data_IF_425924492532
#
_entry.id   IF_425924492532
#
_cell.length_a   1.000
_cell.length_b   1.000
_cell.length_c   1.000
_cell.angle_alpha   90.00
_cell.angle_beta   90.00
_cell.angle_gamma   90.00
#
_symmetry.space_group_name_H-M   'P 1'
#
loop_
_entity.id
_entity.type
_entity.pdbx_description
1 polymer ?
#
# COMPACT_ATOMS: atom_id res chain seq x y z
N UNK A 1 13.59 8.95 27.04
CA UNK A 1 12.92 9.53 25.83
C UNK A 1 12.38 8.45 25.15
N UNK A 2 11.42 7.95 24.77
CA UNK A 2 10.74 6.52 24.44
C UNK A 2 9.68 7.00 23.30
N UNK A 3 9.18 7.59 23.35
CA UNK A 3 7.79 7.69 23.10
C UNK A 3 7.95 7.94 21.12
N UNK A 4 8.78 8.10 20.65
CA UNK A 4 9.27 8.87 19.41
C UNK A 4 9.64 7.55 18.22
N UNK A 5 9.92 6.62 18.39
CA UNK A 5 9.96 5.13 17.98
C UNK A 5 9.15 4.07 18.15
N UNK A 6 8.06 3.80 19.08
CA UNK A 6 6.94 2.85 19.45
C UNK A 6 6.31 3.31 18.25
N UNK A 7 6.34 5.34 17.74
CA UNK A 7 5.05 5.53 16.88
C UNK A 7 5.11 4.94 15.32
N UNK A 8 6.28 4.74 14.99
CA UNK A 8 6.69 4.27 12.95
C UNK A 8 5.93 2.82 13.38
N UNK A 9 6.55 1.72 14.36
CA UNK A 9 5.37 0.86 14.21
C UNK A 9 4.13 0.49 14.53
N UNK A 10 3.27 1.71 15.79
CA UNK A 10 2.36 1.89 16.12
C UNK A 10 1.58 2.53 14.88
N UNK A 11 2.26 3.25 13.99
CA UNK A 11 1.58 3.71 12.32
C UNK A 11 1.56 2.89 11.39
N UNK A 12 2.34 1.90 11.87
CA UNK A 12 1.83 0.67 10.90
C UNK A 12 0.71 -0.14 11.02
N UNK A 13 0.82 -0.44 12.77
CA UNK A 13 -0.49 -1.22 12.73
C UNK A 13 -1.86 -0.28 12.75
N UNK A 14 -1.95 1.32 12.54
CA UNK A 14 -2.72 1.91 12.10
C UNK A 14 -3.75 1.86 10.86
N UNK A 15 -2.43 1.80 10.13
CA UNK A 15 -2.53 1.98 8.95
C UNK A 15 -2.48 0.07 8.63
N UNK A 16 -3.34 -0.80 9.03
CA UNK A 16 -3.47 -1.80 8.79
C UNK A 16 -4.47 -2.28 8.57
N UNK A 17 -4.81 -2.61 6.90
CA UNK A 17 -6.43 -3.03 6.43
C UNK A 17 -6.91 -3.61 7.03
N UNK A 18 -8.63 -3.75 7.75
CA UNK A 18 -9.34 -4.62 7.98
C UNK A 18 -9.40 -6.37 7.17
N UNK A 19 -9.01 -6.77 7.73
CA UNK A 19 -9.17 -8.48 7.35
C UNK A 19 -10.64 -8.09 5.94
N UNK A 20 -10.53 -8.63 5.14
CA UNK A 20 -12.08 -8.08 4.34
C UNK A 20 -11.85 -7.03 3.15
N UNK A 21 -11.23 -6.34 3.78
CA UNK A 21 -11.64 -4.43 2.80
C UNK A 21 -11.18 -4.92 1.29
N UNK A 22 -11.92 -4.06 0.22
CA UNK A 22 -11.56 -4.44 -0.85
C UNK A 22 -9.76 -3.57 -1.13
N UNK A 23 -9.20 -4.35 -1.62
CA UNK A 23 -7.45 -3.86 -1.82
C UNK A 23 -7.96 -3.31 -3.44
N UNK A 24 -6.60 -1.93 -3.61
CA UNK A 24 -6.67 -1.80 -4.74
C UNK A 24 -5.47 -2.68 -5.29
N UNK A 25 -5.07 -3.02 -6.68
CA UNK A 25 -4.05 -3.97 -6.92
C UNK A 25 -2.83 -3.54 -6.86
N UNK A 26 -2.31 -2.04 -6.71
CA UNK A 26 -1.32 -1.58 -7.10
C UNK A 26 -0.88 -0.59 -5.58
N UNK A 27 -2.14 0.07 -4.56
CA UNK A 27 -1.91 0.99 -3.95
C UNK A 27 -2.84 0.40 -2.25
N UNK A 28 -3.22 -1.20 -2.42
CA UNK A 28 -3.53 -1.68 -1.47
C UNK A 28 -5.05 -0.51 -1.34
N UNK A 29 -4.90 -0.12 0.55
CA UNK A 29 -5.80 -0.16 1.32
C UNK A 29 -6.34 1.33 0.89
N UNK A 30 -5.09 1.91 0.85
CA UNK A 30 -5.33 3.63 0.99
C UNK A 30 -6.08 3.86 -0.51
N UNK A 31 -6.57 3.38 -1.34
CA UNK A 31 -6.58 3.82 -2.44
C UNK A 31 -8.49 3.06 -2.56
N UNK A 32 -9.11 4.09 -2.87
CA UNK A 32 -10.49 4.56 -2.46
C UNK A 32 -11.05 4.52 -4.00
N UNK A 33 -9.94 4.42 -5.39
CA UNK A 33 -9.95 4.23 -6.64
C UNK A 33 -10.36 2.53 -7.43
N UNK A 34 -9.59 1.66 -6.63
CA UNK A 34 -9.49 0.70 -6.94
C UNK A 34 -10.72 0.04 -6.54
N UNK A 35 -11.79 0.68 -6.08
CA UNK A 35 -12.94 -0.02 -5.23
C UNK A 35 -14.21 0.12 -5.66
N UNK A 36 -13.83 1.14 -7.10
CA UNK A 36 -14.97 1.56 -7.48
C UNK A 36 -14.86 1.79 -9.27
N UNK A 37 -16.02 1.04 -9.55
CA UNK A 37 -16.37 1.36 -11.87
C UNK A 37 -15.58 2.61 -11.77
N UNK A 38 -14.61 3.13 -12.38
CA UNK A 38 -14.30 3.98 -13.53
C UNK A 38 -15.26 4.66 -14.12
N UNK A 39 -15.68 6.37 -14.00
CA UNK A 39 -16.45 6.68 -14.74
C UNK A 39 -16.03 6.94 -16.16
N UNK A 40 -17.37 6.68 -16.86
CA UNK A 40 -17.35 6.56 -18.47
C UNK A 40 -16.60 7.54 -19.06
N UNK A 41 -16.58 8.81 -18.62
CA UNK A 41 -15.85 9.93 -19.02
C UNK A 41 -14.41 9.74 -19.38
N UNK A 42 -13.86 8.98 -18.28
CA UNK A 42 -11.99 8.89 -17.97
C UNK A 42 -12.35 7.87 -18.82
N UNK A 43 -12.99 6.67 -19.15
CA UNK A 43 -13.14 5.24 -20.43
C UNK A 43 -12.95 5.84 -21.62
N UNK A 44 -14.05 6.83 -22.20
CA UNK A 44 -13.96 7.80 -23.31
C UNK A 44 -12.61 8.40 -24.18
N UNK A 45 -12.36 9.42 -23.11
CA UNK A 45 -10.93 9.70 -22.80
C UNK A 45 -10.13 9.16 -23.35
N UNK A 46 -9.13 7.80 -22.36
CA UNK A 46 -8.67 6.90 -22.56
C UNK A 46 -8.28 6.42 -23.70
N UNK A 47 -9.74 6.01 -24.15
CA UNK A 47 -10.37 5.42 -25.34
C UNK A 47 -9.96 6.16 -26.57
N UNK A 48 -10.13 7.78 -26.61
CA UNK A 48 -10.03 8.42 -27.80
C UNK A 48 -8.26 8.87 -27.35
N UNK A 49 -7.94 8.56 -26.53
CA UNK A 49 -6.03 9.09 -26.65
C UNK A 49 -5.53 7.33 -27.39
N UNK A 50 -5.86 6.33 -26.95
CA UNK A 50 -5.44 5.31 -27.99
C UNK A 50 -5.44 5.31 -29.10
N UNK A 51 -6.80 5.95 -29.58
CA UNK A 51 -7.59 6.02 -31.18
C UNK A 51 -6.58 6.65 -31.60
N UNK A 52 -6.09 7.78 -31.04
CA UNK A 52 -5.30 8.94 -31.71
C UNK A 52 -3.71 8.46 -31.76
N UNK A 53 -3.68 7.25 -31.12
CA UNK A 53 -1.66 6.73 -30.98
C UNK A 53 -1.13 7.11 -30.41
N UNK A 54 -1.82 8.16 -29.32
CA UNK A 54 -1.35 8.75 -28.13
C UNK A 54 -0.60 8.05 -27.10
N UNK A 55 0.16 7.85 -26.22
CA UNK A 55 0.21 7.07 -25.17
C UNK A 55 -1.09 7.48 -24.39
N UNK A 56 -1.55 6.16 -23.19
CA UNK A 56 -2.73 5.87 -22.54
C UNK A 56 -2.56 5.03 -21.31
N UNK A 57 -3.08 5.57 -19.99
CA UNK A 57 -2.82 4.70 -18.85
C UNK A 57 -3.60 3.19 -19.11
N UNK A 58 -3.50 2.19 -18.60
CA UNK A 58 -4.78 1.10 -19.01
C UNK A 58 -5.72 1.74 -18.13
N UNK A 59 -6.88 1.18 -18.43
CA UNK A 59 -7.92 1.44 -17.90
C UNK A 59 -8.18 0.93 -16.76
N UNK A 60 -7.81 -0.56 -16.42
CA UNK A 60 -7.40 -1.25 -14.99
C UNK A 60 -6.42 -1.29 -14.39
N UNK A 61 -5.36 -0.12 -14.00
CA UNK A 61 -4.55 -0.12 -13.07
C UNK A 61 -4.79 0.21 -11.49
N UNK A 62 -6.40 0.82 -11.49
CA UNK A 62 -6.69 1.13 -10.21
C UNK A 62 -8.21 -0.20 -10.56
N UNK A 63 -7.87 -1.49 -10.02
CA UNK A 63 -9.31 -2.14 -10.07
C UNK A 63 -8.67 -3.04 -8.54
N UNK A 64 -10.21 -3.69 -8.15
CA UNK A 64 -9.89 -4.68 -6.90
C UNK A 64 -9.65 -5.41 -7.24
N UNK A 65 -8.07 -6.77 -6.13
CA UNK A 65 -7.17 -6.90 -6.28
C UNK A 65 -8.51 -8.48 -6.59
N UNK A 66 -7.76 -8.88 -6.84
CA UNK A 66 -8.49 -10.81 -6.97
C UNK A 66 -7.65 -11.20 -5.42
N UNK A 67 -8.82 -12.56 -5.03
CA UNK A 67 -8.20 -12.60 -4.00
C UNK A 67 -6.75 -13.48 -3.63
N UNK A 68 -6.12 -14.09 -4.59
CA UNK A 68 -5.08 -13.99 -5.10
C UNK A 68 -3.51 -12.96 -4.57
N UNK A 69 -4.06 -12.13 -5.46
CA UNK A 69 -3.13 -10.40 -5.29
C UNK A 69 -3.26 -10.27 -3.69
N UNK A 70 -4.27 -10.17 -3.04
CA UNK A 70 -4.85 -9.34 -1.54
C UNK A 70 -3.61 -10.27 -0.98
N UNK A 71 -4.08 -11.58 -1.10
CA UNK A 71 -3.07 -12.74 -0.11
C UNK A 71 -1.86 -12.59 -0.60
N UNK A 72 -1.29 -12.21 -2.10
CA UNK A 72 0.13 -11.83 -2.33
C UNK A 72 0.47 -10.65 -1.70
N UNK A 73 0.04 -9.35 -1.42
CA UNK A 73 -0.40 -8.24 -0.81
C UNK A 73 0.16 -8.59 0.28
N UNK A 74 -0.95 -8.75 1.02
CA UNK A 74 -0.45 -9.14 2.93
C UNK A 74 1.25 -9.81 3.22
N UNK A 75 1.07 -11.04 2.47
CA UNK A 75 2.18 -11.72 2.72
C UNK A 75 3.65 -10.15 2.36
N UNK A 76 3.53 -9.59 1.68
CA UNK A 76 4.70 -8.54 1.12
C UNK A 76 4.85 -7.37 2.63
N UNK A 77 3.36 -7.06 2.91
CA UNK A 77 3.20 -6.09 3.73
C UNK A 77 3.58 -7.00 5.47
N UNK A 78 3.29 -7.85 5.59
CA UNK A 78 3.43 -8.91 6.93
C UNK A 78 5.14 -8.57 7.18
N UNK A 79 5.95 -9.57 5.86
CA UNK A 79 7.18 -9.60 5.37
C UNK A 79 7.87 -8.27 5.69
N UNK A 80 7.58 -7.01 5.00
CA UNK A 80 7.97 -5.30 5.30
C UNK A 80 7.33 -5.17 6.74
N UNK A 81 6.59 -5.38 7.55
CA UNK A 81 6.56 -4.88 8.94
C UNK A 81 7.79 -5.82 9.62
N UNK A 82 7.73 -7.42 9.68
CA UNK A 82 8.61 -7.79 10.33
C UNK A 82 9.95 -7.22 10.19
N UNK A 83 10.59 -6.61 8.80
CA UNK A 83 11.77 -6.16 8.34
C UNK A 83 12.03 -4.79 9.34
N UNK A 84 10.42 -3.78 9.45
CA UNK A 84 10.91 -2.58 10.13
C UNK A 84 11.10 -3.08 11.78
N UNK A 85 10.46 -3.66 12.10
CA UNK A 85 10.29 -3.59 13.57
C UNK A 85 11.83 -4.40 13.51
N UNK A 86 12.01 -5.20 13.07
CA UNK A 86 14.01 -5.69 13.26
C UNK A 86 14.67 -4.67 13.43
N UNK A 87 14.35 -3.89 12.28
CA UNK A 87 15.40 -2.37 12.09
C UNK A 87 15.45 -2.29 13.36
N UNK A 88 13.80 -1.15 13.98
CA UNK A 88 13.48 -0.24 14.68
C UNK A 88 13.93 -1.15 16.13
N UNK A 89 14.44 -2.53 16.10
CA UNK A 89 15.04 -3.10 17.53
C UNK A 89 16.53 -2.61 17.41
N UNK A 90 17.14 -2.92 16.60
CA UNK A 90 18.36 -2.35 16.33
C UNK A 90 19.40 -1.46 16.68
N UNK A 91 18.35 -0.32 16.18
CA UNK A 91 18.23 0.92 16.14
C UNK A 91 18.36 1.45 17.98
N UNK A 92 17.07 1.00 17.90
CA UNK A 92 16.73 1.36 19.74
C UNK A 92 18.03 0.25 20.64
N UNK A 93 18.29 -0.66 20.15
CA UNK A 93 19.87 -1.73 21.23
C UNK A 93 20.81 -0.36 20.70
N UNK A 94 21.39 -0.30 19.88
CA UNK A 94 22.28 0.78 19.62
C UNK A 94 22.15 2.15 20.04
N UNK A 95 21.04 2.85 20.06
CA UNK A 95 20.81 4.23 20.92
C UNK A 95 20.70 3.58 22.77
N UNK A 96 20.38 2.77 23.32
CA UNK A 96 20.54 2.31 24.89
C UNK A 96 21.85 1.70 24.97
N UNK A 97 23.13 1.24 24.19
CA UNK A 97 23.81 0.71 24.05
C UNK A 97 25.27 2.37 23.93
N UNK A 98 25.06 3.04 23.32
CA UNK A 98 25.58 4.21 23.46
C UNK A 98 25.06 4.58 24.58
N UNK A 99 25.54 4.53 25.40
CA UNK A 99 25.48 5.17 27.22
C UNK A 99 26.07 6.33 26.62
N UNK A 100 25.45 7.82 26.58
CA UNK A 100 25.97 9.19 27.05
C UNK A 100 26.00 9.35 28.30
#
# INVERSE_FOLDING_TARGET
MGGFLSTAADWLEFGRPRDGEPLCVHHGPACGLGTAELPEIYRLAVEARRRLGMPAPPLDEHRQAMPVEAARYWREYEDALAAAKACNDQLEAAIRGDDY
#
